data_IF_290431100857
#
_entry.id   IF_290431100857
#
_cell.length_a   1.000
_cell.length_b   1.000
_cell.length_c   1.000
_cell.angle_alpha   90.00
_cell.angle_beta   90.00
_cell.angle_gamma   90.00
#
_symmetry.space_group_name_H-M   'P 1'
#
loop_
_entity.id
_entity.type
_entity.pdbx_description
1 polymer ?
#
# COMPACT_ATOMS: atom_id res chain seq x y z
N UNK A 1 -44.02 -66.96 29.85
CA UNK A 1 -42.69 -66.78 29.60
C UNK A 1 -42.51 -65.49 28.29
N UNK A 2 -43.57 -64.62 27.64
CA UNK A 2 -43.56 -63.80 26.98
C UNK A 2 -44.05 -62.51 27.15
N UNK A 3 -44.20 -61.79 29.03
CA UNK A 3 -44.33 -60.68 28.97
C UNK A 3 -42.84 -59.82 29.61
N UNK A 4 -42.02 -60.23 29.97
CA UNK A 4 -40.32 -59.48 29.58
C UNK A 4 -39.80 -59.20 28.39
N UNK A 5 -40.60 -60.37 27.43
CA UNK A 5 -39.76 -59.82 26.15
C UNK A 5 -40.63 -58.86 25.06
N UNK A 6 -41.83 -58.66 25.61
CA UNK A 6 -43.16 -57.66 24.74
C UNK A 6 -42.70 -56.31 25.53
N UNK A 7 -42.82 -56.57 26.95
CA UNK A 7 -42.25 -55.26 27.34
C UNK A 7 -40.54 -54.83 26.41
N UNK A 8 -39.69 -55.64 26.75
CA UNK A 8 -38.36 -55.29 25.33
C UNK A 8 -38.25 -54.62 24.70
N UNK A 9 -39.12 -55.54 23.62
CA UNK A 9 -39.54 -54.94 22.31
C UNK A 9 -40.09 -53.12 22.41
N UNK A 10 -41.31 -52.90 23.01
CA UNK A 10 -41.98 -52.02 23.67
C UNK A 10 -40.52 -50.48 24.24
N UNK A 11 -39.51 -51.28 24.47
CA UNK A 11 -38.54 -50.17 25.29
C UNK A 11 -37.79 -49.97 23.53
N UNK A 12 -37.44 -50.87 23.30
CA UNK A 12 -36.63 -50.95 21.71
C UNK A 12 -37.28 -50.12 21.16
N UNK A 13 -38.51 -49.98 20.87
CA UNK A 13 -39.39 -49.09 19.39
C UNK A 13 -39.33 -48.05 20.01
N UNK A 14 -39.86 -47.41 21.23
CA UNK A 14 -39.54 -46.16 22.06
C UNK A 14 -38.14 -45.59 21.73
N UNK A 15 -37.47 -46.48 22.32
CA UNK A 15 -35.41 -45.62 21.47
C UNK A 15 -35.64 -45.49 19.76
N UNK A 16 -35.89 -46.31 19.43
CA UNK A 16 -35.65 -45.87 18.36
C UNK A 16 -37.26 -44.76 17.35
N UNK A 17 -37.84 -45.18 17.98
CA UNK A 17 -38.93 -43.71 18.03
C UNK A 17 -37.87 -42.41 18.00
N UNK A 18 -37.81 -41.91 19.35
CA UNK A 18 -36.98 -41.15 19.60
C UNK A 18 -35.98 -40.61 19.06
N UNK A 19 -35.06 -42.05 18.43
CA UNK A 19 -33.92 -41.61 17.63
C UNK A 19 -34.17 -41.17 16.07
N UNK A 20 -35.42 -41.49 15.47
CA UNK A 20 -35.88 -41.09 14.32
C UNK A 20 -36.96 -39.28 14.56
N UNK A 21 -37.14 -39.10 15.21
CA UNK A 21 -37.73 -37.69 15.79
C UNK A 21 -36.47 -36.95 16.17
N UNK A 22 -35.03 -37.44 17.15
CA UNK A 22 -34.05 -36.55 16.77
C UNK A 22 -33.30 -36.01 15.69
N UNK A 23 -33.56 -37.49 14.81
CA UNK A 23 -32.78 -37.71 13.77
C UNK A 23 -33.33 -36.15 12.90
N UNK A 24 -34.66 -36.23 12.76
CA UNK A 24 -35.34 -35.33 11.95
C UNK A 24 -35.26 -34.26 12.51
N UNK A 25 -35.35 -33.95 13.83
CA UNK A 25 -35.21 -32.39 14.19
C UNK A 25 -34.39 -31.60 13.94
N UNK A 26 -32.62 -32.85 14.09
CA UNK A 26 -31.45 -32.36 13.82
C UNK A 26 -31.27 -32.02 12.24
N UNK A 27 -31.20 -32.83 11.60
CA UNK A 27 -31.07 -32.59 10.39
C UNK A 27 -31.68 -31.10 10.01
N UNK A 28 -32.85 -31.32 9.87
CA UNK A 28 -33.95 -30.59 9.59
C UNK A 28 -33.07 -29.03 10.36
N UNK A 29 -32.75 -28.90 11.61
CA UNK A 29 -31.76 -27.48 11.79
C UNK A 29 -31.11 -27.48 11.21
N UNK A 30 -29.91 -28.29 10.96
CA UNK A 30 -28.56 -28.33 10.07
C UNK A 30 -28.96 -27.70 8.82
N UNK A 31 -30.03 -28.00 8.43
CA UNK A 31 -30.62 -27.85 7.02
C UNK A 31 -31.01 -26.46 6.67
N UNK A 32 -31.82 -25.47 7.53
CA UNK A 32 -32.04 -24.39 7.55
C UNK A 32 -31.05 -23.72 8.04
N UNK A 33 -29.92 -24.09 8.97
CA UNK A 33 -28.88 -22.98 9.27
C UNK A 33 -27.80 -23.14 7.74
N UNK A 34 -27.65 -24.20 7.62
CA UNK A 34 -26.91 -24.13 5.92
C UNK A 34 -27.36 -23.74 4.84
N UNK A 35 -28.64 -23.64 5.03
CA UNK A 35 -29.34 -22.78 4.10
C UNK A 35 -29.20 -21.43 4.13
N UNK A 36 -29.44 -20.70 5.24
CA UNK A 36 -29.26 -19.39 5.77
C UNK A 36 -27.68 -19.23 5.43
N UNK A 37 -26.58 -19.85 6.12
CA UNK A 37 -25.30 -20.01 5.61
C UNK A 37 -24.80 -19.42 4.63
N UNK A 38 -25.17 -20.70 3.63
CA UNK A 38 -24.91 -20.32 2.01
C UNK A 38 -25.54 -19.21 1.42
N UNK A 39 -26.54 -18.03 1.67
CA UNK A 39 -27.58 -17.63 1.38
C UNK A 39 -27.25 -15.97 1.84
N UNK A 40 -25.92 -15.37 0.64
CA UNK A 40 -25.66 -13.94 0.51
C UNK A 40 -26.74 -13.44 0.59
N UNK A 41 -27.25 -12.41 1.74
CA UNK A 41 -27.96 -11.12 1.88
C UNK A 41 -28.31 -10.65 0.59
N UNK A 42 -27.53 -10.35 -0.51
CA UNK A 42 -27.20 -9.44 -1.62
C UNK A 42 -27.97 -10.20 -2.59
N UNK A 43 -28.23 -11.70 -2.65
CA UNK A 43 -28.64 -12.32 -3.84
C UNK A 43 -30.40 -12.14 -4.19
N UNK A 44 -31.07 -12.21 -5.06
CA UNK A 44 -32.27 -11.94 -5.37
C UNK A 44 -33.54 -12.75 -4.89
N UNK A 45 -33.22 -14.04 -4.26
CA UNK A 45 -33.85 -15.11 -4.12
C UNK A 45 -33.73 -15.03 -2.39
N UNK A 46 -33.00 -14.04 -1.96
CA UNK A 46 -32.74 -14.20 0.11
C UNK A 46 -33.90 -14.36 0.74
N UNK A 47 -34.64 -13.94 0.41
CA UNK A 47 -36.32 -13.62 1.03
C UNK A 47 -36.48 -15.18 0.96
N UNK A 48 -36.60 -15.62 0.23
CA UNK A 48 -37.40 -16.79 0.09
C UNK A 48 -36.60 -17.83 0.82
N UNK A 49 -35.13 -17.99 0.45
CA UNK A 49 -34.56 -19.01 1.24
C UNK A 49 -34.44 -18.39 2.47
N UNK A 50 -34.18 -17.31 2.92
CA UNK A 50 -34.53 -17.02 4.18
C UNK A 50 -35.66 -17.75 5.19
N UNK A 51 -36.93 -17.62 4.32
CA UNK A 51 -38.36 -18.06 4.71
C UNK A 51 -37.96 -19.39 4.78
N UNK A 52 -37.78 -19.78 3.91
CA UNK A 52 -37.66 -22.01 4.40
C UNK A 52 -36.74 -21.89 4.97
N UNK A 53 -35.24 -21.38 5.08
CA UNK A 53 -34.24 -21.61 6.16
C UNK A 53 -34.77 -21.60 8.03
N UNK A 54 -36.08 -20.86 7.85
CA UNK A 54 -36.69 -19.90 9.20
C UNK A 54 -37.41 -21.13 9.36
N UNK A 55 -38.57 -21.59 8.52
CA UNK A 55 -38.81 -22.54 8.64
C UNK A 55 -38.21 -24.08 9.18
N UNK A 56 -37.14 -24.77 8.37
CA UNK A 56 -36.82 -25.52 8.79
C UNK A 56 -36.02 -25.23 10.69
N UNK A 57 -35.21 -24.26 10.87
CA UNK A 57 -35.37 -23.77 12.19
C UNK A 57 -35.58 -22.84 12.33
N UNK A 58 -36.99 -22.73 13.22
CA UNK A 58 -37.72 -21.73 13.47
C UNK A 58 -36.88 -20.74 15.09
N UNK A 59 -36.41 -21.58 15.92
CA UNK A 59 -35.63 -20.93 17.34
C UNK A 59 -34.37 -20.62 16.88
N UNK A 60 -33.03 -20.89 15.45
CA UNK A 60 -32.04 -20.27 15.13
C UNK A 60 -32.02 -19.21 14.91
N UNK A 61 -30.96 -18.51 15.27
CA UNK A 61 -30.87 -16.49 15.01
C UNK A 61 -30.36 -16.48 13.75
N UNK A 62 -29.88 -17.70 12.98
CA UNK A 62 -29.20 -17.33 11.88
C UNK A 62 -30.03 -16.92 10.08
N UNK A 63 -31.28 -18.37 10.77
CA UNK A 63 -32.32 -17.74 9.45
C UNK A 63 -32.92 -16.32 9.84
N UNK A 64 -33.74 -16.11 11.31
CA UNK A 64 -33.64 -14.66 11.52
C UNK A 64 -33.11 -13.92 10.83
N UNK A 65 -31.59 -14.08 11.06
CA UNK A 65 -30.71 -13.08 10.77
C UNK A 65 -30.84 -12.45 9.70
N UNK A 66 -30.83 -13.41 8.72
CA UNK A 66 -30.78 -13.03 7.13
C UNK A 66 -31.91 -12.51 6.98
N UNK A 67 -33.44 -12.95 7.38
CA UNK A 67 -34.66 -12.54 6.86
C UNK A 67 -34.56 -10.89 7.08
N UNK A 68 -34.01 -10.78 8.83
CA UNK A 68 -33.82 -8.99 9.17
C UNK A 68 -33.54 -8.28 8.46
N UNK A 69 -31.79 -9.07 7.53
CA UNK A 69 -31.45 -8.25 6.73
C UNK A 69 -31.62 -8.01 5.21
N UNK A 70 -33.08 -8.50 4.84
CA UNK A 70 -33.59 -8.56 3.94
C UNK A 70 -34.33 -7.24 4.04
N UNK A 71 -34.96 -7.07 5.36
CA UNK A 71 -36.41 -6.24 5.75
C UNK A 71 -35.48 -5.02 5.41
N UNK A 72 -34.41 -4.87 6.46
CA UNK A 72 -33.38 -3.47 6.69
C UNK A 72 -33.24 -3.03 5.58
N UNK A 73 -33.08 -3.78 4.06
CA UNK A 73 -32.49 -3.30 2.93
C UNK A 73 -33.84 -2.39 2.25
N UNK A 74 -35.19 -2.95 2.48
CA UNK A 74 -36.39 -2.64 1.66
C UNK A 74 -36.60 -0.85 2.28
N UNK A 75 -35.53 -0.12 3.03
CA UNK A 75 -35.45 1.59 3.42
C UNK A 75 -37.02 1.85 3.86
N UNK A 76 -38.08 1.30 3.57
CA UNK A 76 -39.59 2.13 3.77
C UNK A 76 -39.25 2.23 5.38
N UNK A 77 -39.85 3.23 5.93
CA UNK A 77 -40.27 3.45 7.26
C UNK A 77 -40.89 2.26 7.93
N UNK A 78 -41.82 1.48 7.39
CA UNK A 78 -42.53 0.37 7.81
C UNK A 78 -41.88 -0.83 8.29
N UNK A 79 -41.01 -0.95 7.35
CA UNK A 79 -39.71 -2.06 7.34
C UNK A 79 -38.19 -1.90 7.90
N UNK A 80 -38.04 -0.37 8.13
CA UNK A 80 -37.20 -0.40 8.88
C UNK A 80 -37.72 -0.78 10.49
N UNK A 81 -39.37 -0.39 11.08
CA UNK A 81 -39.65 -0.84 12.00
C UNK A 81 -39.80 -2.38 12.60
N UNK A 82 -39.80 -3.06 11.54
CA UNK A 82 -40.27 -4.31 11.22
C UNK A 82 -38.78 -4.83 11.51
N UNK A 83 -37.52 -4.51 10.90
CA UNK A 83 -36.44 -4.69 10.87
C UNK A 83 -35.87 -4.49 12.06
N UNK A 84 -36.33 -4.07 13.26
CA UNK A 84 -35.88 -3.91 14.77
C UNK A 84 -36.55 -4.82 15.25
N UNK A 85 -37.92 -4.98 15.44
CA UNK A 85 -38.27 -6.17 15.85
C UNK A 85 -37.89 -7.23 15.68
N UNK A 86 -37.17 -7.55 14.19
CA UNK A 86 -36.80 -8.94 13.88
C UNK A 86 -35.38 -9.17 14.79
N UNK A 87 -34.38 -7.93 14.42
CA UNK A 87 -33.21 -8.06 15.04
C UNK A 87 -32.91 -8.11 16.33
N UNK A 88 -34.18 -7.29 17.65
CA UNK A 88 -34.82 -8.19 18.61
C UNK A 88 -34.49 -9.10 19.11
N UNK A 89 -35.50 -10.49 18.11
CA UNK A 89 -35.54 -11.58 18.06
C UNK A 89 -34.24 -12.23 18.07
N UNK A 90 -33.85 -11.94 16.76
CA UNK A 90 -32.26 -12.40 16.46
C UNK A 90 -31.24 -12.19 17.69
N UNK A 91 -30.93 -11.34 18.65
CA UNK A 91 -30.14 -11.47 19.56
C UNK A 91 -31.19 -11.65 20.45
N UNK A 92 -32.29 -11.92 20.83
CA UNK A 92 -32.90 -12.86 21.70
C UNK A 92 -32.43 -14.10 21.93
N UNK A 93 -32.27 -14.93 20.51
CA UNK A 93 -32.12 -15.84 19.93
C UNK A 93 -30.90 -16.29 20.00
N UNK A 94 -29.81 -15.65 19.50
CA UNK A 94 -28.45 -15.71 19.81
C UNK A 94 -27.48 -14.46 20.59
N UNK A 95 -27.95 -13.92 21.96
CA UNK A 95 -27.51 -13.39 23.17
C UNK A 95 -25.98 -13.42 23.43
N UNK A 96 -25.21 -14.53 23.04
CA UNK A 96 -24.13 -14.02 23.07
C UNK A 96 -23.08 -13.86 21.47
N UNK A 97 -23.45 -13.85 20.52
CA UNK A 97 -23.24 -13.37 19.39
C UNK A 97 -23.12 -11.71 19.11
N UNK A 98 -21.91 -10.97 19.34
CA UNK A 98 -21.90 -10.08 19.01
C UNK A 98 -22.30 -9.46 17.81
N UNK A 99 -22.24 -10.21 16.55
CA UNK A 99 -22.50 -9.83 15.26
C UNK A 99 -23.85 -9.34 16.04
N UNK A 100 -24.88 -10.17 15.87
CA UNK A 100 -25.78 -9.59 16.13
C UNK A 100 -26.49 -8.15 16.42
N UNK A 101 -26.01 -7.81 17.81
CA UNK A 101 -25.76 -6.75 18.44
C UNK A 101 -25.44 -6.12 17.82
N UNK A 102 -24.32 -5.73 17.15
CA UNK A 102 -23.90 -5.02 15.58
C UNK A 102 -25.15 -4.49 15.12
N UNK A 103 -25.89 -5.46 14.37
CA UNK A 103 -27.26 -5.19 13.20
C UNK A 103 -28.06 -4.37 13.66
N UNK A 104 -28.36 -5.41 15.46
CA UNK A 104 -29.72 -4.43 16.08
C UNK A 104 -29.22 -3.15 16.53
N UNK A 105 -28.14 -2.97 16.14
CA UNK A 105 -27.62 -1.24 16.61
C UNK A 105 -27.84 -0.49 15.14
N UNK A 106 -27.02 -1.10 14.52
CA UNK A 106 -27.69 -0.11 13.11
C UNK A 106 -29.08 -0.28 12.91
N UNK A 107 -29.65 -0.91 13.09
CA UNK A 107 -31.01 -1.11 12.61
C UNK A 107 -31.91 -0.20 13.68
N UNK A 108 -31.79 0.15 15.14
CA UNK A 108 -32.05 1.14 15.08
C UNK A 108 -31.34 2.27 15.09
N UNK A 109 -30.00 2.56 14.49
CA UNK A 109 -29.70 3.94 13.79
C UNK A 109 -30.51 4.50 12.86
N UNK A 110 -30.99 3.43 11.81
CA UNK A 110 -31.43 3.46 10.54
C UNK A 110 -33.17 4.06 10.93
N UNK A 111 -33.85 3.33 12.00
CA UNK A 111 -34.82 3.67 12.79
C UNK A 111 -34.60 5.20 13.37
N UNK A 112 -33.44 5.63 13.66
CA UNK A 112 -33.62 7.06 14.32
C UNK A 112 -33.75 7.23 15.85
N UNK A 113 -33.68 5.66 16.28
CA UNK A 113 -33.30 5.32 17.89
C UNK A 113 -31.86 5.40 18.44
N UNK A 114 -31.35 6.46 18.17
CA UNK A 114 -30.05 6.63 18.79
C UNK A 114 -29.34 6.07 19.84
N UNK A 115 -30.15 6.15 20.79
CA UNK A 115 -30.05 5.98 22.37
C UNK A 115 -30.38 4.10 22.84
N UNK A 116 -31.03 3.82 21.89
CA UNK A 116 -31.21 1.77 21.32
C UNK A 116 -29.79 1.70 20.99
N UNK A 117 -29.57 2.20 20.08
CA UNK A 117 -28.58 1.96 18.87
C UNK A 117 -26.94 1.78 20.20
N UNK A 118 -26.87 2.50 20.38
CA UNK A 118 -25.55 2.87 21.39
C UNK A 118 -25.99 1.88 22.39
N UNK A 119 -26.74 1.17 23.15
CA UNK A 119 -26.60 0.57 23.97
C UNK A 119 -26.55 -0.97 23.42
N UNK A 120 -27.21 -1.32 22.16
CA UNK A 120 -26.69 -2.38 21.51
C UNK A 120 -25.36 -2.82 20.84
N UNK A 121 -24.62 -1.11 20.23
CA UNK A 121 -23.67 -1.32 20.22
C UNK A 121 -22.48 -1.51 20.91
N UNK A 122 -22.81 -0.73 22.25
CA UNK A 122 -22.28 -0.77 23.55
C UNK A 122 -21.79 -2.70 24.14
N UNK A 123 -23.34 -3.29 24.09
CA UNK A 123 -23.70 -4.47 24.37
C UNK A 123 -22.23 -5.77 23.32
N UNK A 124 -22.36 -4.81 21.72
CA UNK A 124 -20.94 -6.10 20.88
C UNK A 124 -19.56 -5.52 21.35
N UNK A 125 -19.35 -4.85 21.76
CA UNK A 125 -18.10 -4.50 22.12
C UNK A 125 -18.18 -5.30 23.46
N UNK A 126 -18.81 -5.21 24.61
CA UNK A 126 -18.53 -5.70 26.20
C UNK A 126 -18.47 -7.78 25.29
N UNK A 127 -19.06 -8.16 24.42
CA UNK A 127 -19.16 -9.84 24.09
C UNK A 127 -18.37 -9.53 23.92
N UNK A 128 -17.35 -8.72 22.86
CA UNK A 128 -16.11 -8.67 21.99
C UNK A 128 -15.06 -7.91 21.99
N UNK A 129 -14.32 -7.44 23.19
CA UNK A 129 -13.58 -6.59 23.63
C UNK A 129 -12.11 -6.34 23.30
N UNK A 130 -12.23 -7.60 22.64
CA UNK A 130 -10.91 -8.05 21.85
C UNK A 130 -10.61 -7.59 20.34
N UNK A 131 -12.09 -7.83 19.44
CA UNK A 131 -12.31 -7.79 18.50
C UNK A 131 -12.90 -6.29 17.73
N UNK A 132 -11.78 -6.06 16.77
CA UNK A 132 -11.56 -4.50 16.02
C UNK A 132 -12.75 -3.77 15.74
N UNK A 133 -13.70 -5.31 15.21
CA UNK A 133 -14.85 -4.79 14.48
C UNK A 133 -16.12 -3.99 14.83
N UNK A 134 -16.28 -4.68 16.13
CA UNK A 134 -17.46 -3.71 17.05
C UNK A 134 -17.36 -2.32 17.33
N UNK A 135 -15.19 -2.15 17.93
CA UNK A 135 -14.64 -0.85 18.11
C UNK A 135 -14.89 -0.14 16.99
N UNK A 136 -15.07 -0.46 15.87
CA UNK A 136 -14.80 0.14 14.49
C UNK A 136 -16.55 0.57 13.79
N UNK A 137 -17.53 -0.15 14.51
CA UNK A 137 -18.85 0.10 14.19
C UNK A 137 -19.11 1.12 15.47
N UNK A 138 -18.86 1.06 16.48
CA UNK A 138 -19.15 1.74 17.66
C UNK A 138 -18.54 3.30 17.31
N UNK A 139 -17.46 3.19 17.10
CA UNK A 139 -16.90 4.51 16.80
C UNK A 139 -17.18 5.32 15.52
N UNK A 140 -17.75 4.77 14.61
CA UNK A 140 -18.47 4.89 13.31
C UNK A 140 -19.98 5.67 13.52
N UNK A 141 -20.65 4.82 14.46
CA UNK A 141 -21.74 5.16 15.14
C UNK A 141 -21.96 6.80 15.65
N UNK A 142 -20.43 6.90 16.61
CA UNK A 142 -20.53 7.93 17.55
C UNK A 142 -20.24 9.01 16.79
N UNK A 143 -19.18 8.75 15.47
CA UNK A 143 -19.21 10.15 14.29
C UNK A 143 -19.94 10.67 13.48
N UNK A 144 -21.17 9.74 13.49
CA UNK A 144 -22.77 9.82 12.71
C UNK A 144 -23.48 11.03 13.79
N UNK A 145 -23.65 10.52 15.26
CA UNK A 145 -24.37 11.18 16.38
C UNK A 145 -23.40 12.69 16.24
N UNK A 146 -22.06 13.09 15.61
CA UNK A 146 -21.42 14.28 15.83
C UNK A 146 -20.72 14.26 17.82
N UNK A 147 -20.55 12.81 17.88
CA UNK A 147 -19.80 12.50 18.94
C UNK A 147 -18.28 11.87 19.47
N UNK A 148 -17.55 13.29 18.99
CA UNK A 148 -16.24 13.09 18.40
C UNK A 148 -15.29 12.10 19.27
N UNK A 149 -15.46 13.01 20.29
CA UNK A 149 -14.51 12.40 21.46
C UNK A 149 -14.77 10.69 22.02
N UNK A 150 -16.05 10.26 21.87
CA UNK A 150 -16.22 8.93 22.18
C UNK A 150 -15.65 8.04 20.83
N UNK A 151 -16.29 8.44 19.81
CA UNK A 151 -15.68 7.82 18.70
C UNK A 151 -14.39 7.42 17.86
N UNK A 152 -13.38 8.69 18.50
CA UNK A 152 -12.15 8.09 18.76
C UNK A 152 -11.62 7.55 19.55
N UNK A 153 -12.27 7.71 20.49
CA UNK A 153 -12.02 6.63 21.78
C UNK A 153 -11.93 4.98 21.53
N UNK A 154 -12.99 5.03 21.09
CA UNK A 154 -13.33 3.80 20.37
C UNK A 154 -12.58 3.14 19.04
N UNK A 155 -12.69 3.94 17.87
CA UNK A 155 -11.40 4.13 16.77
C UNK A 155 -9.70 3.94 17.75
N UNK A 156 -9.78 4.49 18.42
CA UNK A 156 -8.12 4.12 18.79
C UNK A 156 -7.86 2.55 19.52
N UNK A 157 -8.68 1.72 19.94
CA UNK A 157 -8.95 0.75 19.76
C UNK A 157 -8.49 -0.13 18.59
N UNK A 158 -9.21 0.23 17.52
CA UNK A 158 -8.90 -0.41 16.40
C UNK A 158 -7.80 -0.68 15.88
N UNK A 159 -6.68 0.72 15.98
CA UNK A 159 -5.60 0.65 15.19
C UNK A 159 -4.45 -0.27 16.54
N UNK A 160 -4.53 -0.77 17.74
CA UNK A 160 -3.73 -1.51 17.96
C UNK A 160 -3.70 -2.67 17.27
N UNK A 161 -4.34 -3.35 16.83
CA UNK A 161 -4.76 -4.76 16.92
C UNK A 161 -4.87 -5.09 15.42
N UNK A 162 -5.18 -4.07 14.32
CA UNK A 162 -5.24 -4.65 13.30
C UNK A 162 -4.53 -3.30 12.21
N UNK A 163 -3.93 -4.18 11.24
CA UNK A 163 -3.04 -3.56 10.08
C UNK A 163 -4.22 -2.61 9.20
N UNK A 164 -4.70 -3.19 8.86
CA UNK A 164 -6.21 -3.09 8.01
C UNK A 164 -7.33 -1.87 8.65
N UNK A 165 -7.56 -2.03 9.36
CA UNK A 165 -8.27 -1.10 10.46
C UNK A 165 -7.77 0.40 10.91
N UNK A 166 -5.96 -0.08 11.15
CA UNK A 166 -5.30 1.33 11.51
C UNK A 166 -5.25 2.29 10.21
N UNK A 167 -4.90 1.57 8.85
CA UNK A 167 -4.84 2.53 7.82
C UNK A 167 -6.01 3.35 7.53
N UNK A 168 -7.41 2.58 7.56
CA UNK A 168 -8.69 3.63 7.88
C UNK A 168 -9.42 4.39 8.95
N UNK A 169 -8.70 4.05 9.83
CA UNK A 169 -8.79 4.95 11.07
C UNK A 169 -7.93 6.25 10.76
N UNK A 170 -6.71 6.22 10.60
CA UNK A 170 -5.81 7.28 10.32
C UNK A 170 -5.98 7.97 9.04
N UNK A 171 -7.07 7.34 7.64
CA UNK A 171 -7.20 8.12 6.58
C UNK A 171 -8.92 8.62 7.77
N UNK A 172 -9.44 8.07 8.11
CA UNK A 172 -10.55 9.08 8.68
C UNK A 172 -10.55 9.98 9.25
N UNK A 173 -9.68 10.27 10.50
CA UNK A 173 -8.70 11.37 11.13
C UNK A 173 -8.23 12.14 10.56
N UNK A 174 -7.83 11.97 9.60
CA UNK A 174 -6.61 12.64 8.48
C UNK A 174 -7.84 13.74 7.71
N UNK A 175 -9.16 13.09 7.17
CA UNK A 175 -9.89 14.14 6.98
C UNK A 175 -10.75 14.64 7.67
N UNK A 176 -10.96 13.99 8.74
CA UNK A 176 -11.90 14.96 10.01
C UNK A 176 -11.77 15.86 10.80
N UNK A 177 -10.01 16.29 10.83
CA UNK A 177 -9.25 16.90 11.16
C UNK A 177 -8.57 17.55 10.55
N UNK A 178 -9.53 18.05 9.06
CA UNK A 178 -8.70 18.56 8.19
C UNK A 178 -7.18 18.61 7.92
N UNK A 179 -6.42 17.24 7.99
CA UNK A 179 -5.06 16.85 7.76
C UNK A 179 -4.35 17.36 8.65
N UNK A 180 -4.80 17.38 10.11
CA UNK A 180 -3.87 18.06 11.05
C UNK A 180 -3.42 16.41 11.83
N UNK A 181 -1.76 16.67 11.76
CA UNK A 181 -0.83 14.96 12.13
C UNK A 181 -1.08 15.25 13.69
N UNK A 182 -1.43 16.21 14.35
CA UNK A 182 -1.30 15.77 15.74
C UNK A 182 -2.74 15.20 16.61
N UNK A 183 -3.29 15.49 15.72
CA UNK A 183 -4.96 15.00 16.20
C UNK A 183 -5.22 13.24 15.47
N UNK A 184 -4.31 13.08 14.30
CA UNK A 184 -4.12 11.55 13.52
C UNK A 184 -3.07 10.75 14.35
N UNK A 185 -1.99 11.62 15.33
CA UNK A 185 -0.70 11.40 15.97
C UNK A 185 -1.93 10.54 17.55
N UNK A 186 -2.62 11.16 17.77
CA UNK A 186 -3.22 10.49 19.10
C UNK A 186 -3.93 9.39 19.16
N UNK A 187 -4.27 9.51 18.02
CA UNK A 187 -5.06 7.87 17.68
C UNK A 187 -3.95 6.84 18.09
N UNK A 188 -2.34 7.32 17.59
CA UNK A 188 -1.99 6.28 17.28
C UNK A 188 -1.14 5.20 18.68
N UNK A 189 -1.26 4.82 19.42
CA UNK A 189 -0.89 3.90 19.96
C UNK A 189 0.60 3.56 20.23
N UNK A 190 1.37 3.83 21.16
CA UNK A 190 3.01 4.00 21.66
C UNK A 190 3.27 2.66 20.90
N UNK A 191 3.21 2.17 19.58
CA UNK A 191 3.95 0.89 19.83
C UNK A 191 4.70 1.17 18.33
N UNK A 192 6.03 0.39 17.73
CA UNK A 192 6.91 0.13 16.54
C UNK A 192 5.79 0.18 15.44
N UNK A 193 4.97 -0.89 15.60
CA UNK A 193 4.19 -1.24 14.34
C UNK A 193 3.14 -0.52 14.21
N UNK A 194 2.45 0.21 15.06
CA UNK A 194 2.03 1.58 14.63
C UNK A 194 2.55 2.66 14.47
N UNK A 195 3.63 3.07 14.60
CA UNK A 195 4.23 4.13 14.25
C UNK A 195 5.09 4.29 12.87
N UNK A 196 5.74 2.64 12.77
CA UNK A 196 6.26 2.47 10.85
C UNK A 196 5.12 2.41 10.14
N UNK A 197 3.30 2.15 10.64
CA UNK A 197 2.28 2.03 9.82
C UNK A 197 1.70 3.71 9.56
N UNK A 198 1.98 4.62 10.65
CA UNK A 198 1.65 6.06 10.43
C UNK A 198 2.86 6.65 9.87
N UNK A 199 3.96 6.18 9.44
CA UNK A 199 5.27 6.92 9.21
C UNK A 199 4.59 6.48 7.22
N UNK A 200 4.71 5.15 7.08
CA UNK A 200 3.81 5.16 5.95
C UNK A 200 2.66 5.65 4.88
N UNK A 201 2.18 5.73 6.69
CA UNK A 201 0.29 6.74 6.02
C UNK A 201 1.01 8.18 5.53
N UNK A 202 2.05 8.91 6.20
CA UNK A 202 2.26 10.36 5.67
C UNK A 202 3.10 10.07 4.49
N UNK A 203 3.63 9.54 4.19
CA UNK A 203 4.82 8.93 3.11
C UNK A 203 3.72 9.22 2.12
N UNK A 204 2.66 8.21 2.37
CA UNK A 204 1.89 8.19 0.85
C UNK A 204 1.12 9.03 0.59
N UNK A 205 1.30 10.33 1.65
CA UNK A 205 0.28 11.74 1.28
C UNK A 205 1.19 12.37 0.60
N UNK A 206 2.36 12.22 0.32
CA UNK A 206 3.63 13.14 0.43
C UNK A 206 4.26 14.46 1.61
N UNK A 207 4.09 13.52 2.85
CA UNK A 207 4.02 14.44 4.34
C UNK A 207 5.59 14.02 4.80
N UNK A 208 6.49 14.18 4.08
CA UNK A 208 7.71 13.53 3.94
C UNK A 208 8.56 14.17 5.82
N UNK A 209 8.15 15.01 5.88
CA UNK A 209 8.70 15.57 7.15
C UNK A 209 8.37 14.93 8.11
N UNK A 210 6.33 14.39 8.27
CA UNK A 210 5.82 13.79 9.10
C UNK A 210 6.45 12.43 9.25
N UNK A 211 6.63 11.66 8.33
CA UNK A 211 7.05 10.48 8.06
C UNK A 211 8.70 10.12 8.38
N UNK A 212 9.52 10.98 8.18
CA UNK A 212 9.91 11.21 8.60
C UNK A 212 10.65 11.06 10.05
N UNK A 213 9.65 12.18 10.57
CA UNK A 213 9.91 12.27 12.14
C UNK A 213 9.22 11.16 12.80
N UNK A 214 8.34 10.67 12.44
CA UNK A 214 7.91 9.09 13.29
C UNK A 214 8.67 8.33 12.89
N UNK A 215 8.99 8.16 11.84
CA UNK A 215 10.01 7.02 11.92
C UNK A 215 11.09 7.06 12.56
N UNK A 216 11.83 8.06 12.61
CA UNK A 216 12.96 8.26 13.27
C UNK A 216 12.77 8.37 15.42
N UNK A 217 11.20 8.00 15.70
CA UNK A 217 10.75 7.70 16.88
C UNK A 217 11.10 6.18 16.97
N UNK A 218 11.25 5.39 16.31
CA UNK A 218 11.72 4.28 16.20
C UNK A 218 13.07 4.05 16.60
N UNK A 219 13.87 3.16 18.11
CA UNK A 219 14.84 2.69 18.16
C UNK A 219 15.94 1.92 17.01
N UNK A 220 17.19 1.99 17.03
CA UNK A 220 18.16 1.43 15.88
C UNK A 220 17.81 -0.04 15.94
N UNK A 221 17.04 -0.44 16.80
CA UNK A 221 17.36 -2.31 16.88
C UNK A 221 15.44 -2.39 16.91
N UNK A 222 14.97 -1.74 16.61
CA UNK A 222 13.23 -1.38 16.30
C UNK A 222 13.22 -1.64 14.82
N UNK A 223 14.13 -0.50 14.22
CA UNK A 223 13.91 -0.51 12.46
C UNK A 223 13.96 -1.57 11.65
N UNK A 224 15.49 -2.72 11.51
CA UNK A 224 15.51 -3.85 11.14
C UNK A 224 13.99 -4.57 11.01
N UNK A 225 13.36 -4.37 12.08
CA UNK A 225 11.69 -5.50 11.94
C UNK A 225 11.17 -4.73 10.62
N UNK A 226 10.98 -3.53 10.18
CA UNK A 226 10.27 -2.54 9.16
C UNK A 226 10.92 -2.08 7.87
N UNK A 227 11.85 -3.03 7.61
CA UNK A 227 12.37 -2.56 6.44
C UNK A 227 11.58 -2.81 5.32
N UNK A 228 10.71 -3.93 4.90
CA UNK A 228 10.06 -3.57 3.80
C UNK A 228 8.91 -2.47 4.25
N UNK A 229 8.72 -2.37 5.03
CA UNK A 229 7.44 -0.11 5.56
C UNK A 229 9.00 0.17 4.84
N UNK A 230 9.65 0.58 5.43
CA UNK A 230 10.49 1.84 5.03
C UNK A 230 11.02 1.75 3.57
N UNK A 231 11.21 0.59 3.20
CA UNK A 231 10.77 0.97 1.63
C UNK A 231 10.04 1.27 0.65
N UNK A 232 9.04 0.50 1.11
CA UNK A 232 8.01 1.26 0.70
C UNK A 232 7.47 2.89 0.95
N UNK A 233 8.03 3.04 1.88
CA UNK A 233 8.22 4.67 2.03
C UNK A 233 8.96 5.28 1.45
N UNK A 234 10.64 5.20 1.02
CA UNK A 234 11.62 4.97 0.48
C UNK A 234 11.12 5.55 -0.90
N UNK A 235 10.33 4.71 -1.34
CA UNK A 235 9.60 4.54 -2.90
C UNK A 235 8.59 5.05 -3.29
N UNK A 236 7.26 5.07 -2.02
CA UNK A 236 6.31 6.19 -2.00
C UNK A 236 7.07 8.32 -2.17
N UNK A 237 8.38 8.62 -1.33
CA UNK A 237 8.78 9.38 -1.52
C UNK A 237 9.35 9.54 -2.75
N UNK A 238 9.81 8.84 -3.29
CA UNK A 238 10.66 9.27 -5.04
C UNK A 238 9.59 9.29 -5.29
N UNK A 239 8.66 8.52 -5.63
CA UNK A 239 7.64 8.87 -6.75
C UNK A 239 6.53 10.30 -6.62
N UNK A 240 6.83 10.57 -5.29
CA UNK A 240 6.25 11.28 -4.44
C UNK A 240 7.29 12.99 -4.89
N UNK A 241 8.48 12.68 -5.77
CA UNK A 241 9.55 13.59 -6.03
C UNK A 241 10.36 14.51 -4.53
N UNK A 242 10.45 13.94 -3.72
CA UNK A 242 10.72 14.06 -2.22
C UNK A 242 12.05 13.64 -1.67
N UNK A 243 13.47 13.54 -2.90
CA UNK A 243 14.30 12.93 -2.97
C UNK A 243 15.26 13.03 -2.04
N UNK A 244 15.37 14.03 -1.23
CA UNK A 244 16.35 14.09 0.24
C UNK A 244 15.62 13.10 1.14
N UNK A 245 14.28 13.44 1.68
CA UNK A 245 13.74 11.90 2.55
C UNK A 245 13.71 10.79 1.78
N UNK A 246 13.41 10.73 0.76
CA UNK A 246 13.49 9.24 0.04
C UNK A 246 14.51 8.46 0.10
N UNK A 247 16.16 9.24 0.19
CA UNK A 247 17.35 8.33 0.39
C UNK A 247 17.58 8.76 1.73
N UNK A 248 16.97 9.09 2.46
CA UNK A 248 17.20 8.82 4.46
C UNK A 248 17.08 7.68 4.19
N UNK A 249 15.65 7.54 3.82
CA UNK A 249 14.77 6.04 4.08
C UNK A 249 15.58 4.78 3.41
N UNK A 250 15.84 5.10 2.34
CA UNK A 250 16.73 4.03 1.31
C UNK A 250 18.00 3.73 1.62
N UNK A 251 18.80 4.60 2.91
CA UNK A 251 19.99 4.44 3.07
C UNK A 251 19.85 3.38 4.46
N UNK A 252 18.43 3.80 5.13
CA UNK A 252 18.27 3.12 6.57
C UNK A 252 17.12 1.57 6.01
N UNK A 253 17.31 1.36 5.17
CA UNK A 253 16.37 -0.14 4.24
C UNK A 253 17.56 -1.17 3.89
N UNK A 254 18.54 -0.45 3.58
CA UNK A 254 19.43 -1.23 2.61
C UNK A 254 19.17 -0.94 0.82
N UNK A 255 18.48 -0.20 0.84
CA UNK A 255 18.49 0.43 -0.46
C UNK A 255 19.77 0.83 -0.77
N UNK A 256 20.27 0.92 -1.84
CA UNK A 256 21.47 2.13 -2.17
C UNK A 256 22.09 2.49 -1.00
N UNK A 257 22.52 2.16 0.11
CA UNK A 257 23.10 1.94 1.48
C UNK A 257 24.34 3.19 1.26
N UNK A 258 24.91 3.02 0.18
CA UNK A 258 26.51 3.75 -0.39
C UNK A 258 25.75 5.14 -0.91
N UNK A 259 24.41 5.33 -0.98
CA UNK A 259 24.36 6.77 -1.25
C UNK A 259 24.25 7.93 -0.71
N UNK A 260 25.02 9.20 -1.30
CA UNK A 260 24.95 10.17 -0.36
C UNK A 260 24.43 11.51 -1.03
N UNK A 261 24.06 12.31 -0.35
CA UNK A 261 23.29 13.48 -0.63
C UNK A 261 24.30 14.33 -1.69
N UNK A 262 24.18 14.70 -2.59
CA UNK A 262 24.87 15.77 -3.33
C UNK A 262 25.99 15.01 -3.94
N UNK A 263 25.80 13.52 -4.54
CA UNK A 263 27.07 13.07 -4.74
C UNK A 263 26.30 12.04 -5.83
N UNK A 264 26.72 11.51 -7.09
CA UNK A 264 26.91 10.42 -7.64
C UNK A 264 26.75 9.23 -6.56
N UNK A 265 25.90 8.10 -6.93
CA UNK A 265 26.24 6.89 -6.63
C UNK A 265 26.95 5.90 -7.37
N UNK A 266 27.98 5.22 -6.91
CA UNK A 266 28.85 4.21 -8.32
C UNK A 266 29.15 5.03 -9.24
N UNK A 267 29.80 5.98 -8.98
CA UNK A 267 30.08 6.57 -10.05
C UNK A 267 31.24 6.45 -11.23
N UNK A 268 31.93 5.29 -10.63
CA UNK A 268 33.09 4.42 -11.77
C UNK A 268 32.43 3.16 -11.73
N UNK A 269 31.05 2.68 -11.65
CA UNK A 269 30.43 1.57 -11.70
C UNK A 269 31.71 0.20 -11.77
N UNK A 270 32.27 0.86 -10.23
CA UNK A 270 32.85 -0.51 -9.62
C UNK A 270 32.09 -1.63 -9.05
N UNK A 271 30.84 -0.89 -8.46
CA UNK A 271 30.25 -2.33 -7.93
C UNK A 271 29.21 -2.67 -9.01
N UNK A 272 28.36 -4.04 -8.58
CA UNK A 272 27.01 -4.37 -9.59
C UNK A 272 25.99 -3.08 -9.86
N UNK A 273 25.43 -3.30 -10.81
CA UNK A 273 24.50 -2.29 -11.22
C UNK A 273 23.25 -3.61 -11.97
N UNK A 274 22.28 -3.49 -10.94
CA UNK A 274 21.29 -4.30 -10.83
C UNK A 274 19.86 -4.05 -11.87
N UNK A 275 18.70 -4.63 -11.39
CA UNK A 275 17.37 -4.45 -12.09
C UNK A 275 17.59 -2.52 -12.09
N UNK A 276 16.58 -1.79 -12.54
CA UNK A 276 16.34 -0.65 -12.40
C UNK A 276 15.21 -0.54 -11.27
N UNK A 277 14.71 -1.46 -10.98
CA UNK A 277 13.53 -1.22 -9.86
C UNK A 277 14.63 -1.73 -8.30
N UNK A 278 15.49 -2.98 -8.57
CA UNK A 278 16.15 -2.65 -7.24
C UNK A 278 16.95 -1.52 -6.21
N UNK A 279 16.70 -0.33 -7.22
CA UNK A 279 17.33 1.05 -6.74
C UNK A 279 16.75 2.35 -7.36
N UNK A 280 17.05 3.52 -5.90
CA UNK A 280 16.10 4.37 -6.24
C UNK A 280 17.24 5.66 -6.89
N UNK A 281 18.73 5.65 -5.90
CA UNK A 281 19.82 6.30 -6.44
C UNK A 281 20.69 5.99 -7.24
N UNK A 282 20.98 4.63 -7.41
CA UNK A 282 21.87 4.26 -8.26
C UNK A 282 21.74 4.32 -9.28
N UNK A 283 22.24 3.55 -10.43
CA UNK A 283 22.36 3.71 -11.62
C UNK A 283 21.46 2.58 -12.34
N UNK A 284 20.19 3.18 -12.81
CA UNK A 284 18.93 2.57 -13.82
C UNK A 284 18.88 2.45 -14.80
N UNK A 285 19.43 1.25 -15.41
CA UNK A 285 19.80 1.02 -16.86
C UNK A 285 18.28 0.06 -17.39
N UNK A 286 17.80 0.95 -18.58
CA UNK A 286 16.39 0.24 -18.82
C UNK A 286 17.26 -0.39 -20.15
N UNK A 287 17.14 -2.02 -20.61
CA UNK A 287 17.56 -2.68 -21.84
C UNK A 287 16.82 -3.11 -22.45
N UNK A 288 15.76 -1.81 -23.28
CA UNK A 288 13.98 -2.27 -23.57
C UNK A 288 14.83 -2.37 -25.17
N UNK A 289 16.18 -1.76 -25.69
CA UNK A 289 16.12 -1.91 -27.40
C UNK A 289 16.97 -3.10 -27.17
N UNK A 290 17.06 -4.38 -28.43
CA UNK A 290 18.11 -5.21 -28.12
C UNK A 290 19.00 -4.49 -29.30
N UNK A 291 19.17 -3.45 -29.90
CA UNK A 291 20.34 -3.11 -30.70
C UNK A 291 20.83 -1.94 -29.95
N UNK A 292 20.80 -1.81 -28.51
CA UNK A 292 21.52 -0.77 -27.52
C UNK A 292 21.89 -2.35 -26.26
N UNK A 293 23.04 -2.51 -26.13
CA UNK A 293 23.93 -3.15 -24.92
C UNK A 293 24.55 -2.03 -24.36
N UNK A 294 24.23 -2.23 -22.93
CA UNK A 294 24.27 -1.95 -22.08
C UNK A 294 24.78 -2.45 -20.59
N UNK A 295 26.04 -3.25 -20.41
CA UNK A 295 26.98 -3.18 -19.92
C UNK A 295 28.27 -2.76 -18.85
N UNK A 296 28.75 -3.37 -18.03
CA UNK A 296 30.02 -3.40 -17.51
C UNK A 296 30.93 -3.65 -18.39
N UNK A 297 32.00 -2.77 -18.43
CA UNK A 297 33.54 -3.39 -19.07
C UNK A 297 34.67 -3.60 -18.22
N UNK A 298 35.51 -4.49 -17.86
CA UNK A 298 36.42 -4.60 -17.37
C UNK A 298 37.86 -4.38 -18.06
N UNK A 299 37.89 -4.02 -19.76
CA UNK A 299 39.10 -3.91 -20.21
C UNK A 299 39.36 -2.55 -20.81
N UNK A 300 37.97 -1.71 -20.71
CA UNK A 300 38.27 -0.22 -21.43
C UNK A 300 37.87 0.31 -19.91
N UNK A 301 38.53 1.14 -19.25
CA UNK A 301 38.23 1.82 -18.39
C UNK A 301 39.58 3.09 -17.97
N UNK A 302 38.90 3.83 -17.58
CA UNK A 302 39.38 5.57 -16.62
C UNK A 302 40.18 5.20 -15.65
N UNK A 303 39.64 5.07 -14.32
CA UNK A 303 40.07 4.36 -13.40
C UNK A 303 39.61 3.31 -13.05
N UNK A 304 39.81 2.88 -11.65
CA UNK A 304 39.22 1.45 -11.09
C UNK A 304 39.48 0.09 -12.23
N UNK A 305 38.28 -0.50 -11.52
CA UNK A 305 38.59 -1.92 -12.36
C UNK A 305 37.10 -1.76 -13.32
N UNK A 306 36.45 -1.45 -13.50
CA UNK A 306 35.47 -1.12 -14.80
C UNK A 306 34.83 0.17 -14.75
N UNK A 307 34.10 0.01 -15.80
CA UNK A 307 33.38 1.46 -16.25
C UNK A 307 32.01 0.66 -17.33
N UNK A 308 31.40 2.03 -17.95
CA UNK A 308 30.00 1.33 -18.42
C UNK A 308 30.30 1.48 -19.77
N UNK A 309 29.89 0.65 -20.50
CA UNK A 309 29.69 0.21 -21.93
C UNK A 309 28.83 0.65 -22.93
N UNK A 310 27.82 1.09 -23.50
CA UNK A 310 26.83 1.36 -24.48
C UNK A 310 27.19 1.41 -25.88
N UNK A 311 26.79 -0.19 -26.26
CA UNK A 311 27.17 -0.32 -27.91
C UNK A 311 25.90 -0.29 -28.18
N UNK A 312 26.03 0.63 -29.65
CA UNK A 312 25.05 0.91 -30.63
C UNK A 312 24.99 -0.23 -32.01
N UNK A 313 24.17 -1.09 -32.02
CA UNK A 313 23.98 -2.11 -33.27
C UNK A 313 23.12 -1.58 -34.24
N UNK A 314 23.53 -0.19 -35.16
CA UNK A 314 22.18 0.64 -36.43
C UNK A 314 21.31 1.05 -35.88
N UNK A 315 20.43 1.15 -36.51
CA UNK A 315 18.91 2.34 -36.38
C UNK A 315 18.44 1.84 -34.91
N UNK A 316 18.52 2.99 -34.25
CA UNK A 316 18.04 3.24 -32.92
C UNK A 316 16.78 4.80 -33.28
N UNK A 317 16.02 4.41 -32.19
CA UNK A 317 14.67 5.50 -32.14
C UNK A 317 15.42 6.68 -31.60
N UNK A 318 15.32 8.14 -31.98
CA UNK A 318 15.87 9.63 -31.65
C UNK A 318 16.32 9.83 -30.26
N UNK A 319 15.52 9.33 -29.01
CA UNK A 319 15.19 8.78 -27.80
C UNK A 319 16.54 7.85 -27.15
N UNK A 320 17.81 8.45 -26.39
CA UNK A 320 18.69 7.79 -25.57
C UNK A 320 18.56 7.72 -24.04
N UNK A 321 17.22 7.63 -23.19
CA UNK A 321 17.67 7.75 -22.39
C UNK A 321 17.05 6.40 -21.25
N UNK A 322 18.25 5.58 -21.76
CA UNK A 322 18.70 3.91 -21.25
C UNK A 322 19.48 3.95 -19.95
N UNK A 323 20.28 4.92 -19.70
CA UNK A 323 20.74 5.01 -18.08
C UNK A 323 20.41 6.45 -17.30
N UNK A 324 20.03 6.06 -16.14
CA UNK A 324 19.30 7.07 -15.54
C UNK A 324 19.93 6.65 -13.91
N UNK A 325 20.46 8.35 -13.70
CA UNK A 325 20.93 7.97 -12.01
C UNK A 325 20.14 9.13 -11.11
N UNK A 326 19.59 9.37 -10.30
CA UNK A 326 18.54 9.75 -9.39
C UNK A 326 19.84 10.74 -8.68
N UNK A 327 19.48 11.96 -8.25
CA UNK A 327 21.07 12.76 -7.17
C UNK A 327 20.37 13.81 -6.05
N UNK A 328 19.98 13.37 -4.76
CA UNK A 328 18.81 14.00 -3.66
C UNK A 328 20.14 15.42 -3.95
N UNK A 329 20.22 16.55 -3.89
CA UNK A 329 20.55 17.79 -4.02
C UNK A 329 19.85 18.98 -3.32
N UNK A 330 20.80 20.17 -2.94
CA UNK A 330 20.02 21.33 -2.39
C UNK A 330 19.21 22.12 -3.26
N UNK A 331 18.33 22.21 -3.35
CA UNK A 331 17.40 23.23 -3.43
C UNK A 331 18.11 24.59 -4.04
N UNK A 332 17.73 25.25 -4.92
CA UNK A 332 18.43 26.38 -5.71
C UNK A 332 20.52 26.15 -5.10
N UNK A 333 20.93 25.50 -5.17
CA UNK A 333 22.45 25.58 -4.87
C UNK A 333 23.30 25.11 -6.80
N UNK A 334 24.41 26.00 -6.59
CA UNK A 334 24.66 25.29 -7.86
C UNK A 334 25.82 24.25 -7.89
N UNK A 335 25.90 23.46 -8.73
CA UNK A 335 26.63 22.02 -8.92
C UNK A 335 27.65 22.05 -10.24
N UNK A 336 28.94 21.34 -9.94
CA UNK A 336 29.44 20.60 -10.98
C UNK A 336 29.52 19.38 -11.09
N UNK A 337 28.85 18.94 -12.31
CA UNK A 337 29.06 17.24 -12.77
C UNK A 337 30.43 17.08 -13.79
N UNK A 338 31.42 16.27 -13.39
CA UNK A 338 32.28 15.88 -13.89
C UNK A 338 32.10 14.39 -14.45
N UNK A 339 32.46 13.57 -15.89
CA UNK A 339 32.69 12.28 -15.91
C UNK A 339 34.14 12.53 -17.02
N UNK A 340 34.46 11.30 -17.24
CA UNK A 340 34.99 10.78 -18.56
C UNK A 340 34.37 9.94 -19.18
N UNK A 341 34.77 9.91 -20.63
CA UNK A 341 34.13 9.72 -21.60
C UNK A 341 34.92 9.06 -22.34
N UNK A 342 35.00 7.98 -23.26
CA UNK A 342 35.24 7.27 -24.79
C UNK A 342 34.74 6.81 -25.77
N UNK A 343 34.83 7.26 -27.10
CA UNK A 343 34.07 6.45 -28.02
C UNK A 343 34.93 6.12 -28.97
N UNK A 344 34.48 4.95 -29.57
CA UNK A 344 35.07 3.90 -30.43
C UNK A 344 34.41 4.34 -31.54
N UNK A 345 34.40 4.63 -33.15
CA UNK A 345 33.40 4.51 -34.33
C UNK A 345 32.23 4.72 -33.95
N UNK A 346 31.90 5.76 -33.08
CA UNK A 346 31.11 6.75 -32.95
C UNK A 346 30.13 7.84 -34.60
N UNK A 347 29.60 6.99 -34.70
CA UNK A 347 28.34 7.45 -35.72
C UNK A 347 26.91 7.97 -35.78
N UNK A 348 26.56 9.42 -35.60
CA UNK A 348 25.45 9.63 -35.46
C UNK A 348 24.72 10.87 -35.65
N UNK A 349 23.36 10.98 -36.23
CA UNK A 349 22.79 12.00 -36.71
C UNK A 349 22.54 12.88 -35.92
N UNK A 350 22.53 12.72 -34.56
CA UNK A 350 22.09 13.81 -33.47
C UNK A 350 23.20 12.56 -32.19
N UNK A 351 24.11 13.70 -32.11
CA UNK A 351 25.39 13.18 -31.64
C UNK A 351 25.12 13.26 -30.05
N UNK A 352 25.56 11.93 -29.13
CA UNK A 352 25.03 11.91 -27.84
C UNK A 352 25.77 13.07 -27.04
N UNK A 353 25.15 12.88 -25.88
CA UNK A 353 25.20 14.07 -24.73
C UNK A 353 24.98 13.56 -23.29
N UNK A 354 25.10 13.89 -22.33
CA UNK A 354 25.05 13.59 -21.16
C UNK A 354 23.70 15.08 -20.27
N UNK A 355 22.30 14.88 -20.18
CA UNK A 355 21.52 15.79 -19.53
C UNK A 355 21.51 15.42 -17.98
N UNK A 356 21.25 16.43 -17.65
CA UNK A 356 20.64 16.74 -16.35
C UNK A 356 19.55 17.87 -16.41
N UNK A 357 18.30 16.93 -16.02
CA UNK A 357 17.14 17.46 -15.79
C UNK A 357 16.45 17.24 -14.55
N UNK A 358 15.23 17.81 -14.55
CA UNK A 358 14.31 18.11 -13.51
C UNK A 358 13.72 16.35 -13.19
N UNK A 359 13.60 15.84 -12.38
CA UNK A 359 12.59 14.99 -11.49
C UNK A 359 11.24 14.91 -11.91
N UNK A 360 11.27 16.17 -12.32
CA UNK A 360 9.48 16.88 -12.64
C UNK A 360 9.35 17.36 -14.44
N UNK A 361 8.25 16.72 -14.49
CA UNK A 361 8.31 17.23 -15.95
C UNK A 361 9.18 16.83 -17.40
N UNK A 362 10.31 16.05 -16.99
CA UNK A 362 11.11 16.23 -18.09
C UNK A 362 12.10 17.36 -18.23
N UNK A 363 11.65 18.01 -17.54
CA UNK A 363 12.44 19.75 -17.95
C UNK A 363 14.46 20.13 -17.79
N UNK A 364 14.72 19.98 -19.04
CA UNK A 364 15.90 19.85 -19.35
C UNK A 364 16.65 21.16 -18.70
N UNK A 365 17.42 21.11 -17.26
CA UNK A 365 18.28 21.74 -16.48
C UNK A 365 19.52 21.93 -17.42
N UNK A 366 20.19 21.15 -17.38
CA UNK A 366 21.95 21.37 -18.89
C UNK A 366 22.23 20.08 -19.07
N UNK A 367 22.73 20.29 -20.30
CA UNK A 367 23.45 19.13 -21.34
C UNK A 367 25.02 19.51 -20.87
N UNK A 368 25.77 18.36 -21.24
CA UNK A 368 26.67 18.53 -21.62
C UNK A 368 27.08 18.79 -23.10
N UNK A 369 28.57 19.47 -23.67
CA UNK A 369 28.95 19.39 -24.75
C UNK A 369 28.87 18.21 -25.67
N UNK A 370 28.47 18.23 -27.26
CA UNK A 370 28.14 16.92 -27.79
C UNK A 370 28.98 15.93 -27.71
N UNK A 371 29.01 14.66 -27.93
CA UNK A 371 30.01 13.79 -27.72
C UNK A 371 31.49 13.86 -29.43
N UNK A 372 32.61 13.65 -29.51
CA UNK A 372 33.44 13.71 -30.40
C UNK A 372 32.76 12.22 -31.44
N UNK A 373 32.78 12.26 -32.50
CA UNK A 373 32.27 11.65 -33.72
C UNK A 373 33.52 10.77 -33.65
N UNK A 374 33.43 9.45 -34.56
CA UNK A 374 34.82 8.73 -34.64
C UNK A 374 35.34 7.90 -33.45
N UNK A 375 36.18 7.82 -33.13
CA UNK A 375 37.22 7.36 -32.30
C UNK A 375 38.24 8.52 -31.49
N UNK A 376 37.67 8.78 -29.93
CA UNK A 376 38.11 9.39 -29.05
C UNK A 376 38.98 8.77 -27.85
N UNK A 377 40.01 8.84 -27.21
CA UNK A 377 40.49 8.38 -26.23
C UNK A 377 39.72 9.14 -24.66
N UNK A 378 40.20 8.71 -23.80
CA UNK A 378 39.29 9.20 -22.44
C UNK A 378 39.43 10.49 -22.78
N UNK A 379 38.40 11.48 -22.25
CA UNK A 379 37.98 12.82 -22.01
C UNK A 379 37.45 13.28 -21.19
N UNK A 380 37.86 14.29 -20.06
CA UNK A 380 37.17 14.57 -18.90
C UNK A 380 36.00 15.49 -19.53
N UNK A 381 34.47 15.51 -19.04
CA UNK A 381 33.53 16.18 -19.90
C UNK A 381 33.10 16.69 -18.23
N UNK A 382 32.70 17.98 -18.62
CA UNK A 382 31.89 19.16 -17.61
C UNK A 382 30.85 19.78 -17.54
N UNK A 383 29.97 19.82 -16.80
CA UNK A 383 28.44 20.10 -16.69
C UNK A 383 28.48 20.98 -15.72
N UNK A 384 28.28 22.65 -15.80
CA UNK A 384 28.12 22.78 -14.18
C UNK A 384 26.43 23.46 -14.37
N UNK A 385 25.52 23.48 -13.24
CA UNK A 385 24.23 23.63 -13.77
C UNK A 385 23.81 24.24 -11.96
N UNK A 386 22.41 24.84 -12.04
CA UNK A 386 21.84 25.46 -10.41
C UNK A 386 20.83 24.34 -10.53
N UNK A 387 20.45 23.48 -9.50
CA UNK A 387 19.21 23.11 -8.83
C UNK A 387 18.17 24.01 -8.53
N UNK A 388 16.93 23.29 -9.95
CA UNK A 388 15.85 24.22 -9.27
C UNK A 388 15.28 24.77 -7.47
N UNK A 389 15.25 25.86 -7.52
CA UNK A 389 14.75 26.25 -6.00
C UNK A 389 13.74 25.76 -5.43
N UNK A 390 12.72 24.85 -5.84
CA UNK A 390 11.24 24.43 -5.34
C UNK A 390 11.28 22.74 -5.38
N UNK A 391 12.88 22.58 -5.80
CA UNK A 391 12.99 21.20 -6.10
C UNK A 391 14.34 20.35 -5.25
N UNK A 392 14.43 19.48 -4.65
CA UNK A 392 15.50 18.59 -3.86
C UNK A 392 15.99 17.64 -4.37
N UNK A 393 15.91 17.16 -6.23
CA UNK A 393 16.49 16.05 -6.86
C UNK A 393 17.12 16.66 -7.95
N UNK A 394 17.66 15.85 -9.05
CA UNK A 394 18.25 15.74 -10.78
C UNK A 394 18.25 14.25 -10.57
N UNK A 395 17.93 14.56 -12.14
CA UNK A 395 18.40 12.81 -13.16
C UNK A 395 19.94 13.41 -13.94
N UNK A 396 20.80 12.45 -13.83
CA UNK A 396 21.03 12.50 -14.85
C UNK A 396 21.28 11.34 -15.74
N UNK A 397 21.20 12.03 -16.41
CA UNK A 397 20.53 10.80 -17.55
C UNK A 397 21.66 10.95 -19.22
N UNK A 398 21.56 9.58 -19.81
CA UNK A 398 21.61 9.46 -21.33
C UNK A 398 20.59 10.33 -22.65
N UNK A 399 21.01 11.07 -23.41
CA UNK A 399 20.46 11.60 -24.20
C UNK A 399 21.04 12.14 -25.32
N UNK A 400 20.44 12.58 -26.60
CA UNK A 400 21.01 13.24 -27.38
C UNK A 400 20.31 14.51 -28.09
N UNK A 401 21.45 15.15 -28.97
CA UNK A 401 20.70 16.04 -29.61
C UNK A 401 19.71 15.79 -30.52
N UNK A 402 18.77 16.41 -30.95
CA UNK A 402 17.62 16.38 -31.82
C UNK A 402 18.35 16.58 -33.14
N UNK A 403 17.32 15.70 -34.24
CA UNK A 403 17.74 15.46 -35.90
C UNK A 403 17.69 14.68 -36.22
N UNK A 404 15.53 15.17 -36.19
CA UNK A 404 14.77 14.54 -37.06
C UNK A 404 13.85 13.11 -36.82
N UNK A 405 13.39 12.89 -37.87
CA UNK A 405 13.11 11.43 -37.91
C UNK A 405 13.84 10.34 -37.91
N UNK A 406 14.94 10.71 -39.05
CA UNK A 406 15.92 9.84 -39.07
C UNK A 406 17.08 10.28 -38.49
N UNK A 407 17.35 9.45 -37.62
CA UNK A 407 18.17 9.62 -36.37
C UNK A 407 19.68 8.30 -36.19
N UNK A 408 20.24 8.01 -36.84
CA UNK A 408 20.98 6.56 -36.76
C UNK A 408 22.02 6.68 -35.89
N UNK A 409 22.17 5.76 -35.17
CA UNK A 409 23.55 5.79 -34.62
C UNK A 409 24.14 4.43 -34.47
N UNK A 410 25.81 4.45 -34.51
CA UNK A 410 26.36 3.40 -34.73
C UNK A 410 27.70 3.55 -33.75
N UNK A 411 28.44 2.50 -33.29
CA UNK A 411 30.18 2.89 -32.15
C UNK A 411 29.21 2.33 -30.67
N UNK A 412 30.58 2.44 -29.84
CA UNK A 412 30.64 2.18 -28.84
C UNK A 412 31.08 3.30 -27.95
N UNK A 413 30.50 4.16 -26.91
CA UNK A 413 30.50 4.98 -25.30
C UNK A 413 30.94 4.31 -24.14
N UNK A 414 31.88 4.59 -23.90
CA UNK A 414 32.23 4.40 -22.48
C UNK A 414 31.94 5.26 -21.42
N UNK A 415 31.75 5.49 -20.74
CA UNK A 415 31.48 6.35 -19.16
C UNK A 415 32.05 5.82 -18.11
N UNK A 416 32.89 6.82 -17.65
CA UNK A 416 33.28 6.86 -15.87
C UNK A 416 33.56 7.73 -15.18
N UNK A 417 34.00 7.50 -14.10
CA UNK A 417 34.48 8.50 -12.90
C UNK A 417 33.32 9.71 -12.94
N UNK A 418 32.50 9.00 -12.83
CA UNK A 418 31.24 10.37 -12.62
C UNK A 418 31.29 11.04 -10.89
N UNK A 419 31.65 12.67 -10.95
CA UNK A 419 32.00 12.99 -9.79
C UNK A 419 30.31 14.44 -9.74
N UNK A 420 30.08 14.65 -8.85
CA UNK A 420 29.54 15.97 -8.39
C UNK A 420 29.93 16.79 -7.15
N UNK A 421 30.21 18.07 -7.54
CA UNK A 421 31.09 18.62 -7.48
C UNK A 421 29.77 19.75 -5.99
N UNK A 422 29.86 20.65 -5.24
CA UNK A 422 28.79 22.03 -5.24
C UNK A 422 29.53 23.36 -5.01
N UNK A 423 29.36 23.95 -6.05
CA UNK A 423 30.20 25.56 -6.24
C UNK A 423 29.95 26.29 -5.18
#
# INVERSE_FOLDING_TARGET
MDSKNAKGRLVVLAVVLCAIVFAWFSVRWQLGNMLAALTPPNQPNAAELGRLARNLAPSDALPMWLLATQEKENFSPESVENSVGMFEDVVRLGPNDFRYWIELGRAYEQAEQPEKAERALARAVELAPNYTFPHWQFGNFYLRQNRSDEAFAELRKTTERSIVYREQVFSLAWDYFDKDPQKVEALAVDTPDVKSTLALFYAARGSADNALRIWNTLTEDQKPNYLDTAKRIARGLFEKQRYRESLEFARQTGIDRDAQFESVTNGGFETFVGAPDDTLFGWRVFRTDPKIDVLPDSNVKSEGSRSLRIAFKGYTKVDLHNVVQSVAVQPGARYRLTFMVRTDNLRSGGPPVLQIISGIENKGIASSDPFEAGSADWKQMTVDFTAPSDFDGVLIRTGRVACGEDCPISGTIWYDDFRLTKL
#
